data_IF_241104961259
#
_entry.id   IF_241104961259
#
_cell.length_a   1.000
_cell.length_b   1.000
_cell.length_c   1.000
_cell.angle_alpha   90.00
_cell.angle_beta   90.00
_cell.angle_gamma   90.00
#
_symmetry.space_group_name_H-M   'P 1'
#
loop_
_entity.id
_entity.type
_entity.pdbx_description
1 polymer ?
#
# COMPACT_ATOMS: atom_id res chain seq x y z
N UNK A 1 37.55 -5.53 20.84
CA UNK A 1 37.27 -6.87 19.99
C UNK A 1 36.76 -5.53 18.76
N UNK A 2 37.05 -5.81 17.41
CA UNK A 2 37.15 -4.78 16.08
C UNK A 2 35.63 -5.17 15.58
N UNK A 3 35.23 -6.72 15.69
CA UNK A 3 33.86 -6.91 14.99
C UNK A 3 32.62 -5.85 15.12
N UNK A 4 31.86 -5.35 16.17
CA UNK A 4 31.13 -4.55 16.35
C UNK A 4 31.23 -3.28 15.25
N UNK A 5 32.89 -3.18 14.90
CA UNK A 5 33.31 -1.96 13.99
C UNK A 5 33.05 -2.25 12.38
N UNK A 6 32.85 -3.53 12.12
CA UNK A 6 32.42 -3.95 10.99
C UNK A 6 31.65 -4.11 10.51
N UNK A 7 30.10 -4.06 11.27
CA UNK A 7 28.48 -4.17 11.52
C UNK A 7 28.26 -3.44 10.43
N UNK A 8 27.08 -3.24 9.20
CA UNK A 8 27.13 -2.56 8.06
C UNK A 8 26.03 -1.43 8.74
N UNK A 9 26.61 -0.26 8.69
CA UNK A 9 26.28 0.35 10.08
C UNK A 9 24.79 1.16 8.38
N UNK A 10 24.74 1.28 7.14
CA UNK A 10 23.56 1.36 6.78
C UNK A 10 22.49 0.53 6.66
N UNK A 11 22.35 -0.98 7.00
CA UNK A 11 21.61 -1.73 7.05
C UNK A 11 20.53 -1.96 8.15
N UNK A 12 20.41 -0.46 8.86
CA UNK A 12 18.91 -0.71 9.95
C UNK A 12 18.12 -0.64 9.37
N UNK A 13 17.88 -1.50 10.12
CA UNK A 13 16.11 -1.74 10.22
C UNK A 13 15.06 -0.14 10.29
N UNK A 14 15.38 0.52 11.34
CA UNK A 14 14.99 1.44 11.92
C UNK A 14 15.52 3.05 11.06
N UNK A 15 16.14 2.96 10.10
CA UNK A 15 16.11 4.29 9.17
C UNK A 15 14.94 4.00 8.42
N UNK A 16 14.24 5.51 8.07
CA UNK A 16 12.78 5.72 7.49
C UNK A 16 13.26 5.13 5.76
N UNK A 17 12.37 5.44 5.23
CA UNK A 17 12.43 5.12 3.34
C UNK A 17 13.49 6.10 3.27
N UNK A 18 12.50 7.15 3.22
CA UNK A 18 13.10 8.38 2.55
C UNK A 18 14.71 9.23 2.94
N UNK A 19 14.97 8.78 4.51
CA UNK A 19 16.44 8.70 4.86
C UNK A 19 17.14 7.93 4.09
N UNK A 20 16.91 6.53 3.79
CA UNK A 20 17.95 5.55 3.41
C UNK A 20 17.56 6.13 1.75
N UNK A 21 17.04 6.74 0.97
CA UNK A 21 16.93 7.17 -0.18
C UNK A 21 18.06 8.74 -0.35
N UNK A 22 17.31 9.39 0.70
CA UNK A 22 18.61 10.43 0.99
C UNK A 22 19.86 10.35 1.55
N UNK A 23 20.24 8.91 1.94
CA UNK A 23 21.73 8.67 2.06
C UNK A 23 22.54 8.16 0.44
N UNK A 24 21.54 7.29 -0.24
CA UNK A 24 22.22 6.91 -1.22
C UNK A 24 22.29 8.17 -2.18
N UNK A 25 21.58 9.02 -2.72
CA UNK A 25 21.37 10.47 -2.68
C UNK A 25 22.74 10.65 -3.04
N UNK A 26 22.32 11.49 -1.36
CA UNK A 26 23.81 12.15 -0.84
C UNK A 26 25.11 11.32 -0.85
N UNK A 27 24.96 10.25 -1.33
CA UNK A 27 26.60 9.24 -1.00
C UNK A 27 26.87 9.54 -2.58
N UNK A 28 25.92 9.46 -3.48
CA UNK A 28 26.18 9.38 -4.86
C UNK A 28 26.90 10.74 -5.60
N UNK A 29 26.21 12.06 -5.30
CA UNK A 29 26.41 13.25 -4.93
C UNK A 29 27.30 13.27 -4.95
N UNK A 30 28.01 13.24 -3.16
CA UNK A 30 29.29 13.83 -2.81
C UNK A 30 30.49 12.74 -3.63
N UNK A 31 30.23 11.15 -4.14
CA UNK A 31 31.36 10.46 -5.38
C UNK A 31 31.43 11.34 -6.32
N UNK A 32 30.15 12.21 -7.23
CA UNK A 32 30.22 12.52 -8.17
C UNK A 32 31.41 13.78 -8.34
N UNK A 33 30.61 14.78 -7.44
CA UNK A 33 31.42 15.88 -6.77
C UNK A 33 32.63 15.93 -6.85
N UNK A 34 33.49 15.06 -6.46
CA UNK A 34 34.65 14.49 -5.96
C UNK A 34 35.10 13.68 -7.34
N UNK A 35 34.75 13.43 -8.20
CA UNK A 35 35.43 12.40 -9.14
C UNK A 35 36.60 12.55 -9.80
N UNK A 36 37.50 13.50 -9.53
CA UNK A 36 38.36 13.65 -10.28
C UNK A 36 39.52 12.48 -10.65
N UNK A 37 39.60 12.86 -12.05
CA UNK A 37 40.38 11.69 -12.58
C UNK A 37 39.56 10.01 -13.20
N UNK A 38 38.48 10.32 -12.84
CA UNK A 38 37.60 8.80 -12.23
C UNK A 38 38.50 7.90 -10.96
N UNK A 39 38.56 8.60 -10.21
CA UNK A 39 38.76 8.07 -8.83
C UNK A 39 37.91 7.64 -8.03
N UNK A 40 36.68 7.71 -8.47
CA UNK A 40 35.26 7.23 -7.72
C UNK A 40 34.35 6.19 -8.77
N UNK A 41 34.84 6.28 -10.13
CA UNK A 41 33.82 5.93 -11.06
C UNK A 41 33.05 4.31 -10.50
N UNK A 42 34.21 3.47 -10.42
CA UNK A 42 33.74 2.13 -10.08
C UNK A 42 32.73 2.23 -9.09
N UNK A 43 32.61 3.44 -8.08
CA UNK A 43 31.56 2.84 -6.50
C UNK A 43 30.53 3.41 -7.20
N UNK A 44 30.42 4.47 -8.24
CA UNK A 44 29.40 5.28 -8.43
C UNK A 44 28.87 4.28 -9.79
N UNK A 45 29.31 3.64 -10.74
CA UNK A 45 28.56 2.38 -11.31
C UNK A 45 27.96 1.52 -10.92
N UNK A 46 28.76 1.06 -9.51
CA UNK A 46 28.20 -0.22 -9.13
C UNK A 46 26.74 0.30 -8.39
N UNK A 47 27.00 1.57 -7.68
CA UNK A 47 25.53 2.58 -6.65
C UNK A 47 24.46 2.76 -7.18
N UNK A 48 24.98 3.36 -8.73
CA UNK A 48 23.69 3.54 -9.28
C UNK A 48 22.45 2.63 -9.73
N UNK A 49 22.97 1.47 -10.19
CA UNK A 49 21.50 0.43 -10.22
C UNK A 49 20.73 0.19 -9.27
N UNK A 50 21.52 -0.21 -8.22
CA UNK A 50 20.98 0.19 -6.83
C UNK A 50 20.10 1.10 -6.18
N UNK A 51 20.10 2.15 -6.66
CA UNK A 51 19.36 3.46 -6.52
C UNK A 51 18.34 3.83 -7.06
N UNK A 52 18.47 3.62 -8.76
CA UNK A 52 17.82 3.16 -9.46
C UNK A 52 16.59 3.05 -9.11
N UNK A 53 16.80 1.14 -8.76
CA UNK A 53 16.14 0.06 -8.30
C UNK A 53 15.24 0.17 -7.14
N UNK A 54 15.79 1.29 -6.60
CA UNK A 54 14.94 1.33 -5.03
C UNK A 54 13.82 2.32 -5.21
N UNK A 55 14.38 3.53 -6.23
CA UNK A 55 13.37 4.85 -6.84
C UNK A 55 12.38 4.08 -7.54
N UNK A 56 12.72 3.62 -8.27
CA UNK A 56 11.73 2.84 -8.82
C UNK A 56 10.15 2.22 -8.37
N UNK A 57 10.84 1.33 -7.25
CA UNK A 57 10.25 0.78 -6.45
C UNK A 57 9.34 1.25 -5.74
N UNK A 58 9.88 2.60 -5.01
CA UNK A 58 8.99 3.63 -4.37
C UNK A 58 7.94 4.01 -5.11
N UNK A 59 8.26 4.64 -6.83
CA UNK A 59 7.23 5.23 -7.02
C UNK A 59 6.18 4.43 -7.53
N UNK A 60 6.57 2.67 -7.89
CA UNK A 60 5.43 1.83 -8.11
C UNK A 60 4.72 1.97 -6.62
N UNK A 61 5.02 2.05 -5.11
CA UNK A 61 4.61 1.77 -4.48
C UNK A 61 3.64 3.12 -3.60
N UNK A 62 4.27 4.59 -4.54
CA UNK A 62 3.50 5.49 -4.09
C UNK A 62 2.13 5.36 -5.57
N UNK A 63 2.44 5.02 -6.02
CA UNK A 63 1.36 4.89 -7.39
C UNK A 63 0.11 3.89 -6.70
N UNK A 64 0.59 3.11 -6.03
CA UNK A 64 -0.17 1.88 -5.69
C UNK A 64 -1.20 2.12 -4.65
N UNK A 65 -0.44 3.45 -3.44
CA UNK A 65 -1.00 4.02 -2.66
C UNK A 65 -2.07 4.99 -2.85
N UNK A 66 -1.84 5.29 -3.85
CA UNK A 66 -2.92 6.54 -4.54
C UNK A 66 -4.20 5.61 -5.00
N UNK A 67 -4.30 4.55 -5.98
CA UNK A 67 -5.01 3.30 -6.57
C UNK A 67 -5.69 3.02 -5.29
N UNK A 68 -4.99 2.74 -4.07
CA UNK A 68 -5.88 2.39 -2.72
C UNK A 68 -6.69 2.91 -1.76
N UNK A 69 -6.35 4.50 -1.70
CA UNK A 69 -6.70 5.53 -1.70
C UNK A 69 -8.35 5.52 -1.75
N UNK A 70 -8.08 5.54 -3.70
CA UNK A 70 -9.22 5.88 -4.37
C UNK A 70 -10.33 4.62 -4.19
N UNK A 71 -9.65 3.15 -4.42
CA UNK A 71 -10.79 2.26 -4.03
C UNK A 71 -11.13 1.89 -2.78
N UNK A 72 -10.80 2.54 -1.77
CA UNK A 72 -11.30 2.27 -0.34
C UNK A 72 -12.40 3.83 -0.56
N UNK A 73 -12.34 5.07 -1.10
CA UNK A 73 -13.40 5.47 -1.38
C UNK A 73 -14.48 5.41 -2.42
N UNK A 74 -13.93 4.62 -3.55
CA UNK A 74 -15.00 3.36 -4.60
C UNK A 74 -15.99 2.71 -3.44
N UNK A 75 -15.79 1.96 -2.36
CA UNK A 75 -16.39 1.13 -2.10
C UNK A 75 -17.16 2.07 -0.95
N UNK A 76 -16.86 2.74 -0.63
CA UNK A 76 -17.63 4.13 0.59
C UNK A 76 -18.47 4.39 0.25
N UNK A 77 -18.08 5.27 -1.74
CA UNK A 77 -19.57 5.95 -2.39
C UNK A 77 -20.88 4.45 -2.56
N UNK A 78 -19.90 3.13 -3.07
CA UNK A 78 -21.12 2.22 -3.16
C UNK A 78 -21.54 1.78 -2.60
N UNK A 79 -21.59 2.16 -1.05
CA UNK A 79 -22.85 1.83 0.41
C UNK A 79 -23.18 3.04 0.03
N UNK A 80 -22.90 4.24 -0.19
CA UNK A 80 -23.93 5.09 0.09
C UNK A 80 -24.94 5.20 -1.01
N UNK A 81 -24.26 4.92 -2.26
CA UNK A 81 -25.66 4.44 -3.43
C UNK A 81 -26.41 3.51 -3.04
N UNK A 82 -25.72 2.06 -2.58
CA UNK A 82 -26.63 1.60 -2.22
C UNK A 82 -27.88 1.72 -1.25
N UNK A 83 -27.49 2.86 -0.33
CA UNK A 83 -28.23 2.79 0.66
C UNK A 83 -29.69 3.84 0.11
N UNK A 84 -28.94 4.64 -0.70
CA UNK A 84 -30.29 5.54 -1.10
C UNK A 84 -31.27 4.90 -2.18
N UNK A 85 -30.05 4.00 -2.80
CA UNK A 85 -31.30 3.23 -4.12
C UNK A 85 -31.94 2.46 -3.10
N UNK A 86 -31.98 1.46 -1.94
CA UNK A 86 -32.52 0.80 -1.15
C UNK A 86 -33.41 2.02 -0.71
N UNK A 87 -33.16 3.24 -0.42
CA UNK A 87 -34.39 4.05 0.49
C UNK A 87 -35.37 4.72 -0.75
N UNK A 88 -35.13 4.98 -1.65
CA UNK A 88 -35.74 5.92 -2.49
C UNK A 88 -36.23 5.21 -3.79
N UNK A 89 -35.94 3.86 -3.81
CA UNK A 89 -36.68 3.17 -5.04
C UNK A 89 -37.22 1.90 -4.71
N UNK A 90 -36.15 0.64 -4.19
CA UNK A 90 -36.16 -0.42 -3.84
C UNK A 90 -37.43 -0.68 -3.08
N UNK A 91 -37.21 -0.02 -1.85
CA UNK A 91 -37.87 -0.37 -0.92
C UNK A 91 -39.63 0.35 -0.88
N UNK A 92 -39.61 1.34 -1.53
CA UNK A 92 -40.72 2.02 -2.10
C UNK A 92 -41.86 1.30 -3.13
N UNK A 93 -40.95 0.76 -3.79
CA UNK A 93 -41.33 -0.32 -4.97
C UNK A 93 -41.64 -1.74 -4.73
N UNK A 94 -40.64 -2.33 -3.90
CA UNK A 94 -41.60 -3.23 -3.12
C UNK A 94 -42.29 -3.64 -2.19
N UNK A 95 -42.41 -2.34 -1.28
CA UNK A 95 -44.03 -2.16 -0.52
C UNK A 95 -45.05 -1.86 -1.48
N UNK A 96 -44.80 -1.18 -2.71
CA UNK A 96 -46.08 -0.73 -3.51
C UNK A 96 -46.66 -1.95 -4.22
N UNK A 97 -45.77 -2.39 -4.37
CA UNK A 97 -46.11 -4.00 -5.44
C UNK A 97 -46.54 -4.77 -4.29
N UNK A 98 -46.16 -5.25 -3.66
CA UNK A 98 -46.41 -6.49 -2.67
C UNK A 98 -47.04 -6.44 -1.53
N UNK A 99 -47.62 -4.92 -1.28
CA UNK A 99 -48.23 -4.53 0.28
C UNK A 99 -49.45 -3.96 -0.62
N UNK A 100 -49.82 -3.14 -1.64
CA UNK A 100 -50.72 -2.70 -1.96
C UNK A 100 -51.25 -3.18 -3.40
N UNK A 101 -50.57 -2.87 -4.47
CA UNK A 101 -51.09 -3.61 -6.11
C UNK A 101 -51.56 -4.89 -6.04
N UNK A 102 -50.42 -5.97 -5.75
CA UNK A 102 -50.45 -7.38 -5.73
C UNK A 102 -50.11 -7.81 -4.27
N UNK A 103 -51.09 -7.85 -3.29
CA UNK A 103 -50.53 -8.49 -2.31
C UNK A 103 -49.37 -9.62 -2.27
N UNK A 104 -48.45 -9.97 -2.02
CA UNK A 104 -47.22 -11.04 -1.79
C UNK A 104 -46.27 -10.54 -0.41
N UNK A 105 -46.65 -11.40 0.73
CA UNK A 105 -46.12 -11.16 1.82
C UNK A 105 -45.03 -12.07 1.92
N UNK A 106 -44.72 -13.15 0.95
CA UNK A 106 -43.67 -13.75 1.26
C UNK A 106 -42.38 -13.28 0.34
N UNK A 107 -42.98 -12.24 -0.70
CA UNK A 107 -41.78 -11.22 -1.24
C UNK A 107 -41.07 -10.25 -1.02
N UNK A 108 -42.34 -9.87 -0.11
CA UNK A 108 -41.98 -8.67 0.43
C UNK A 108 -41.80 -9.09 1.99
N UNK A 109 -41.68 -9.91 2.94
CA UNK A 109 -40.68 -10.68 4.40
C UNK A 109 -38.93 -10.73 3.47
N UNK A 110 -38.89 -11.48 2.23
CA UNK A 110 -37.66 -11.74 1.57
C UNK A 110 -36.75 -10.61 1.32
N UNK A 111 -37.44 -9.28 1.27
CA UNK A 111 -36.73 -8.43 0.43
C UNK A 111 -36.97 -7.38 2.10
N UNK A 112 -37.35 -7.52 3.07
CA UNK A 112 -37.09 -7.03 4.10
C UNK A 112 -37.47 -8.04 5.55
N UNK A 113 -36.53 -8.88 5.37
CA UNK A 113 -36.50 -10.00 6.62
C UNK A 113 -35.91 -9.13 8.06
N UNK A 114 -34.88 -8.07 8.00
CA UNK A 114 -35.41 -7.45 9.21
C UNK A 114 -35.72 -5.87 9.20
N UNK A 115 -36.93 -5.94 8.86
CA UNK A 115 -37.68 -4.92 7.73
C UNK A 115 -36.50 -3.43 7.59
N UNK A 116 -36.87 -2.32 7.38
CA UNK A 116 -35.79 -1.51 6.25
C UNK A 116 -34.80 -0.52 7.01
N UNK A 117 -34.81 -1.05 8.42
CA UNK A 117 -33.51 -0.44 9.27
C UNK A 117 -32.31 -1.22 8.82
N UNK A 118 -32.66 -2.65 8.23
CA UNK A 118 -31.10 -3.10 7.67
C UNK A 118 -30.75 -2.49 6.51
N UNK A 119 -31.27 -2.16 5.23
CA UNK A 119 -30.75 -1.35 4.62
C UNK A 119 -30.06 -0.01 4.69
N UNK A 120 -31.28 0.85 5.82
CA UNK A 120 -30.53 2.21 6.45
C UNK A 120 -29.51 2.21 7.09
N UNK A 121 -29.07 0.85 7.50
CA UNK A 121 -27.77 0.22 8.63
C UNK A 121 -26.81 -0.32 7.91
N UNK A 122 -27.08 -0.12 6.95
CA UNK A 122 -26.41 -1.14 6.26
C UNK A 122 -24.65 -0.64 6.50
N UNK A 123 -23.64 -1.43 6.21
CA UNK A 123 -22.60 -1.13 6.70
C UNK A 123 -21.46 -2.23 5.89
N UNK A 124 -20.34 -2.01 5.55
CA UNK A 124 -18.98 -2.64 4.51
C UNK A 124 -19.26 -4.02 4.69
N UNK A 125 -19.48 -4.76 6.19
CA UNK A 125 -19.47 -6.13 6.46
C UNK A 125 -20.52 -6.56 6.19
N UNK A 126 -21.90 -5.74 5.89
CA UNK A 126 -23.04 -6.28 5.41
C UNK A 126 -23.53 -6.29 4.13
N UNK A 127 -22.86 -5.09 3.07
CA UNK A 127 -23.41 -4.26 2.28
C UNK A 127 -23.22 -6.23 0.78
N UNK A 128 -22.21 -6.67 0.88
CA UNK A 128 -22.52 -7.58 -0.11
C UNK A 128 -23.73 -8.71 -0.09
N UNK A 129 -23.94 -8.93 1.40
CA UNK A 129 -24.77 -9.90 1.48
C UNK A 129 -26.28 -9.04 0.81
N UNK A 130 -26.21 -7.81 1.22
CA UNK A 130 -27.53 -6.87 1.00
C UNK A 130 -27.47 -6.45 -0.53
N UNK A 131 -26.45 -7.06 -0.96
CA UNK A 131 -26.62 -6.47 -2.82
C UNK A 131 -26.79 -7.73 -3.18
N UNK A 132 -26.59 -8.97 -3.09
CA UNK A 132 -26.71 -10.49 -3.58
C UNK A 132 -28.23 -10.38 -3.31
N UNK A 133 -28.66 -10.44 -2.01
CA UNK A 133 -29.86 -10.69 -1.79
C UNK A 133 -31.12 -9.96 -2.94
N UNK A 134 -30.86 -8.35 -2.96
CA UNK A 134 -31.61 -7.51 -3.76
C UNK A 134 -31.61 -7.92 -5.01
N UNK A 135 -29.90 -8.45 -5.64
CA UNK A 135 -30.22 -8.72 -7.08
C UNK A 135 -31.04 -9.45 -7.56
N UNK A 136 -30.77 -10.28 -6.66
CA UNK A 136 -31.38 -12.23 -6.74
C UNK A 136 -32.83 -11.82 -6.31
N UNK A 137 -33.33 -11.00 -5.80
CA UNK A 137 -35.10 -10.93 -5.33
C UNK A 137 -35.86 -9.90 -6.82
N UNK A 138 -34.73 -8.79 -7.37
CA UNK A 138 -35.41 -8.09 -8.04
C UNK A 138 -35.31 -8.66 -9.15
N UNK A 139 -34.27 -9.68 -9.60
CA UNK A 139 -34.83 -10.61 -11.16
C UNK A 139 -35.40 -11.54 -11.02
N UNK A 140 -36.19 -12.14 -9.73
CA UNK A 140 -36.91 -12.78 -9.34
C UNK A 140 -37.90 -12.37 -9.48
N UNK A 141 -38.47 -11.30 -9.06
CA UNK A 141 -39.80 -10.49 -9.09
C UNK A 141 -39.84 -9.71 -10.41
N UNK A 142 -38.42 -9.35 -11.22
CA UNK A 142 -38.76 -8.43 -12.11
C UNK A 142 -40.20 -7.99 -12.93
N UNK A 143 -40.72 -9.04 -13.28
CA UNK A 143 -42.14 -8.50 -13.54
C UNK A 143 -42.90 -7.80 -13.20
N UNK A 144 -43.13 -7.68 -12.04
CA UNK A 144 -43.57 -7.06 -11.04
C UNK A 144 -42.97 -5.49 -10.45
N UNK A 145 -41.81 -6.00 -10.13
CA UNK A 145 -41.05 -4.32 -10.24
C UNK A 145 -40.34 -3.63 -10.88
N UNK A 146 -40.14 -4.20 -12.23
CA UNK A 146 -39.82 -3.99 -13.89
C UNK A 146 -38.20 -3.87 -13.99
N UNK A 147 -38.06 -3.89 -15.05
CA UNK A 147 -36.49 -4.15 -15.76
C UNK A 147 -35.36 -3.55 -14.97
N UNK A 148 -36.00 -2.02 -14.95
CA UNK A 148 -34.84 -0.86 -14.26
C UNK A 148 -34.27 -1.25 -13.08
N UNK A 149 -34.98 -1.89 -12.25
CA UNK A 149 -34.80 -1.68 -10.85
C UNK A 149 -33.98 -3.34 -10.70
N UNK A 150 -34.42 -4.05 -11.54
CA UNK A 150 -33.25 -5.16 -11.76
C UNK A 150 -32.20 -4.96 -12.18
N UNK A 151 -31.76 -4.06 -13.16
CA UNK A 151 -30.74 -3.28 -13.39
C UNK A 151 -29.57 -2.67 -13.06
N UNK A 152 -30.07 -1.54 -12.25
CA UNK A 152 -29.94 -0.95 -11.20
C UNK A 152 -29.29 -2.00 -10.01
N UNK A 153 -30.18 -2.79 -9.36
CA UNK A 153 -29.52 -4.25 -8.25
C UNK A 153 -28.53 -4.70 -8.66
N UNK A 154 -28.48 -5.51 -10.31
CA UNK A 154 -27.25 -6.11 -10.51
C UNK A 154 -26.16 -5.51 -11.06
N UNK A 155 -25.96 -4.18 -11.58
CA UNK A 155 -25.24 -3.29 -11.88
C UNK A 155 -24.78 -2.79 -10.33
N UNK A 156 -25.14 -2.17 -9.35
CA UNK A 156 -24.79 -2.14 -8.02
C UNK A 156 -23.64 -3.47 -7.42
N UNK A 157 -24.72 -4.79 -7.35
CA UNK A 157 -23.83 -6.00 -7.20
C UNK A 157 -22.43 -6.08 -8.01
N UNK A 158 -22.41 -5.71 -9.42
CA UNK A 158 -21.35 -6.35 -10.50
C UNK A 158 -20.40 -5.12 -10.14
N UNK A 159 -20.65 -3.93 -9.36
CA UNK A 159 -19.71 -2.80 -8.98
C UNK A 159 -18.66 -3.05 -7.73
N UNK A 160 -19.56 -3.75 -7.09
CA UNK A 160 -18.97 -4.04 -5.27
C UNK A 160 -18.01 -4.95 -5.68
N UNK A 161 -18.08 -6.33 -6.38
CA UNK A 161 -17.88 -7.79 -6.90
C UNK A 161 -16.50 -6.70 -7.98
N UNK A 162 -16.28 -6.10 -8.84
CA UNK A 162 -14.71 -5.67 -9.39
C UNK A 162 -14.00 -5.10 -8.34
N UNK A 163 -14.83 -3.95 -7.31
CA UNK A 163 -14.15 -2.95 -6.67
C UNK A 163 -13.62 -4.10 -5.15
N UNK A 164 -13.95 -4.97 -4.87
CA UNK A 164 -13.67 -6.17 -4.06
C UNK A 164 -12.60 -6.91 -4.63
N UNK A 165 -12.41 -7.64 -5.54
CA UNK A 165 -11.55 -8.24 -6.35
C UNK A 165 -10.44 -7.28 -6.59
N UNK A 166 -10.39 -6.17 -7.24
CA UNK A 166 -9.50 -5.35 -7.50
C UNK A 166 -8.92 -4.96 -5.95
N UNK A 167 -9.60 -4.93 -4.61
CA UNK A 167 -9.40 -4.63 -3.63
C UNK A 167 -8.19 -5.93 -3.21
N UNK A 168 -8.62 -7.17 -3.69
CA UNK A 168 -7.79 -8.52 -3.59
C UNK A 168 -6.42 -8.58 -4.15
N UNK A 169 -6.51 -7.97 -5.39
CA UNK A 169 -4.97 -7.89 -5.80
C UNK A 169 -4.19 -6.95 -5.24
N UNK A 170 -4.57 -6.07 -4.80
CA UNK A 170 -3.82 -4.81 -4.29
C UNK A 170 -3.09 -5.13 -2.85
N UNK A 171 -4.01 -5.75 -2.35
CA UNK A 171 -2.89 -6.78 -0.81
C UNK A 171 -2.09 -7.80 -1.04
N UNK A 172 -1.94 -8.42 -2.57
CA UNK A 172 -0.76 -9.26 -3.09
C UNK A 172 0.02 -8.52 -3.71
N UNK A 173 -0.16 -7.14 -4.15
CA UNK A 173 1.06 -6.77 -4.28
C UNK A 173 1.91 -6.08 -3.35
N UNK A 174 1.24 -5.52 -2.12
CA UNK A 174 1.62 -4.98 -1.04
C UNK A 174 2.89 -5.72 -0.35
N UNK A 175 2.19 -7.31 -0.02
CA UNK A 175 3.05 -8.07 0.30
C UNK A 175 4.65 -8.31 -0.18
N UNK A 176 4.19 -8.31 -2.02
CA UNK A 176 5.19 -8.52 -3.18
C UNK A 176 6.32 -7.59 -2.78
N UNK A 177 5.88 -6.33 -2.71
CA UNK A 177 6.80 -4.78 -2.67
C UNK A 177 7.94 -4.67 -1.43
N UNK A 178 6.77 -5.27 -0.41
CA UNK A 178 7.72 -5.14 0.73
C UNK A 178 8.64 -6.37 1.28
N UNK A 179 8.37 -7.82 0.45
CA UNK A 179 9.68 -7.96 0.17
C UNK A 179 10.88 -8.00 -0.59
N UNK A 180 10.51 -7.28 -1.47
CA UNK A 180 11.02 -6.80 -2.76
C UNK A 180 12.13 -5.61 -2.41
N UNK A 181 11.19 -4.58 -1.75
CA UNK A 181 11.99 -3.23 -0.67
C UNK A 181 12.82 -3.81 0.02
N UNK A 182 13.15 -5.22 1.11
CA UNK A 182 13.79 -5.66 1.80
C UNK A 182 15.03 -6.17 1.24
N UNK A 183 14.95 -7.00 0.20
CA UNK A 183 15.98 -6.81 -0.62
C UNK A 183 16.93 -6.17 -1.17
N UNK A 184 16.10 -5.30 -2.50
CA UNK A 184 16.65 -4.05 -2.76
C UNK A 184 17.39 -2.82 -1.50
N UNK A 185 17.33 -2.75 -0.43
CA UNK A 185 17.55 -2.29 1.03
C UNK A 185 18.68 -2.71 1.45
N UNK A 186 18.57 -3.99 1.38
CA UNK A 186 20.00 -4.82 1.79
C UNK A 186 21.11 -4.76 1.12
N UNK A 187 20.81 -5.18 -0.37
CA UNK A 187 21.85 -5.07 -1.79
C UNK A 187 22.39 -3.68 -1.96
N UNK A 188 21.49 -2.47 -1.46
CA UNK A 188 21.92 -0.95 -1.78
C UNK A 188 22.88 -0.90 -0.49
N UNK A 189 22.17 -1.16 0.60
CA UNK A 189 23.15 -1.50 2.17
C UNK A 189 24.23 -1.74 1.65
N UNK A 190 24.33 -3.22 1.27
CA UNK A 190 25.84 -3.61 1.14
C UNK A 190 26.48 -2.97 0.53
N UNK A 191 26.15 -2.65 -1.39
CA UNK A 191 26.83 -2.22 -2.09
C UNK A 191 27.69 -0.37 -0.95
N UNK A 192 26.98 0.30 -0.79
CA UNK A 192 27.14 1.79 0.53
C UNK A 192 28.19 1.09 1.08
N UNK A 193 28.51 -0.11 2.02
CA UNK A 193 29.33 -0.39 2.88
C UNK A 193 30.91 -1.03 2.50
N UNK A 194 30.63 -1.64 0.52
CA UNK A 194 31.72 -1.95 0.20
C UNK A 194 31.95 -0.93 -0.05
N UNK A 195 31.51 0.29 -0.88
CA UNK A 195 32.25 1.61 -0.91
C UNK A 195 32.87 2.22 -0.39
N UNK A 196 32.13 2.27 1.30
CA UNK A 196 32.75 2.92 2.42
C UNK A 196 33.73 2.13 2.67
N UNK A 197 34.18 0.72 2.48
CA UNK A 197 35.45 -0.03 2.60
C UNK A 197 36.78 0.62 1.55
N UNK A 198 36.08 0.27 0.46
CA UNK A 198 36.79 1.14 -0.50
C UNK A 198 37.60 2.48 -0.75
N UNK A 199 36.61 3.43 0.10
CA UNK A 199 37.32 4.81 0.48
C UNK A 199 37.98 4.55 1.69
N UNK A 200 37.98 4.31 2.67
CA UNK A 200 38.96 4.08 3.53
C UNK A 200 39.93 3.42 3.28
N UNK A 201 39.84 2.18 2.38
CA UNK A 201 41.23 1.69 1.50
C UNK A 201 42.15 2.77 0.64
N UNK A 202 41.08 3.74 0.00
CA UNK A 202 41.75 4.61 -0.77
C UNK A 202 42.27 5.98 0.10
N UNK A 203 42.14 6.30 1.25
CA UNK A 203 42.18 6.61 2.13
C UNK A 203 43.35 6.51 3.09
N UNK A 204 44.14 6.01 3.05
CA UNK A 204 44.41 4.76 4.32
C UNK A 204 45.10 5.91 5.08
N UNK A 205 46.16 6.62 4.44
CA UNK A 205 46.96 7.61 5.20
C UNK A 205 46.26 8.92 5.38
N UNK A 206 44.70 9.32 4.79
CA UNK A 206 44.17 10.78 5.34
C UNK A 206 42.39 10.53 5.70
N UNK A 207 42.43 9.15 6.49
CA UNK A 207 40.59 9.13 6.79
C UNK A 207 39.70 9.73 7.11
N UNK A 208 39.84 10.68 7.51
CA UNK A 208 39.05 11.93 7.99
C UNK A 208 38.85 12.26 6.26
N UNK A 209 39.31 12.27 5.35
CA UNK A 209 38.83 12.71 3.82
C UNK A 209 37.79 11.37 3.48
N UNK A 210 37.13 10.32 4.28
CA UNK A 210 35.94 9.62 4.07
C UNK A 210 34.84 10.71 4.57
N UNK A 211 35.17 11.11 6.03
CA UNK A 211 33.96 12.12 6.56
C UNK A 211 33.46 12.68 5.45
N UNK A 212 34.30 13.58 4.55
CA UNK A 212 33.32 14.35 3.60
C UNK A 212 32.64 13.55 2.46
N UNK A 213 32.54 12.49 2.65
CA UNK A 213 32.12 11.32 1.34
C UNK A 213 30.89 11.13 1.46
N UNK A 214 30.53 11.24 3.40
CA UNK A 214 28.89 10.80 3.58
C UNK A 214 28.90 11.59 4.47
N UNK A 215 27.35 11.85 5.29
CA UNK A 215 26.46 12.42 5.84
C UNK A 215 27.06 11.99 7.00
N UNK A 216 27.72 13.12 8.39
CA UNK A 216 28.18 12.36 9.83
C UNK A 216 26.51 11.75 10.25
N UNK A 217 25.24 12.37 9.62
CA UNK A 217 24.13 11.72 10.42
C UNK A 217 24.12 10.64 10.45
N UNK A 218 24.81 9.63 9.81
CA UNK A 218 24.50 8.34 8.92
C UNK A 218 25.13 7.38 9.65
N UNK A 219 26.09 8.06 10.34
CA UNK A 219 27.12 6.78 11.10
C UNK A 219 26.49 6.95 12.28
N UNK A 220 25.69 6.35 13.20
CA UNK A 220 25.32 6.03 14.32
C UNK A 220 26.24 5.80 15.43
N UNK A 221 26.60 6.98 16.27
CA UNK A 221 27.67 6.43 17.54
C UNK A 221 26.81 5.09 18.02
N UNK A 222 28.11 4.45 18.50
CA UNK A 222 27.64 3.45 19.05
C UNK A 222 27.21 3.45 20.62
N UNK A 223 26.22 3.09 20.27
CA UNK A 223 25.24 3.31 22.03
C UNK A 223 26.34 3.12 23.46
N UNK A 224 26.22 4.30 23.95
CA UNK A 224 26.99 4.02 25.17
C UNK A 224 26.18 3.25 26.21
N UNK A 225 27.08 1.87 25.79
CA UNK A 225 26.34 0.92 26.79
C UNK A 225 26.50 -0.47 26.12
N UNK A 226 27.96 -1.21 26.52
CA UNK A 226 28.56 -2.51 26.93
C UNK A 226 29.72 -2.69 27.44
N UNK A 227 30.65 -1.67 28.14
CA UNK A 227 31.39 -2.14 29.06
C UNK A 227 30.33 -2.21 30.57
N UNK A 228 30.09 -3.51 30.48
CA UNK A 228 30.09 -4.06 31.68
C UNK A 228 31.12 -4.54 32.32
N UNK A 229 32.10 -3.78 33.17
CA UNK A 229 33.40 -4.20 33.74
C UNK A 229 32.68 -4.98 34.90
N UNK A 230 33.12 -6.36 34.97
CA UNK A 230 33.44 -7.62 35.51
C UNK A 230 34.30 -7.02 36.48
N UNK A 231 33.87 -6.29 37.66
CA UNK A 231 34.74 -6.61 38.89
C UNK A 231 34.29 -7.89 39.26
#
# INVERSE_FOLDING_TARGET
MFLPFLKNPFASKKMARDDFRDLMDGHLSRLASQNKAGRYAAMIASLEPHQAAYHALLGEQDQNLGQRLGKTDTVEELLAEFKQFAKDELLVEAEYQFKRKKPNAEALTAFLPKGRKEYSQATLLTLPTLLQRVADLTQTYKAELGADLATKATDLQAAYTTARETQGEAKGDVQGNSKEEKKLRKAAARQLKLNLLDQVKLHIDEPEAVLALYDAKWFTKPAKGDVKSKM
#
